data_IF_374891383931
#
_entry.id   IF_374891383931
#
_cell.length_a   1.000
_cell.length_b   1.000
_cell.length_c   1.000
_cell.angle_alpha   90.00
_cell.angle_beta   90.00
_cell.angle_gamma   90.00
#
_symmetry.space_group_name_H-M   'P 1'
#
loop_
_entity.id
_entity.type
_entity.pdbx_description
1 polymer ?
#
# COMPACT_ATOMS: atom_id res chain seq x y z
N UNK A 1 36.63 27.08 -82.00
CA UNK A 1 37.46 26.04 -82.15
C UNK A 1 37.83 24.91 -81.39
N UNK A 2 37.22 24.40 -81.82
CA UNK A 2 37.96 22.95 -81.77
C UNK A 2 38.82 22.49 -80.77
N UNK A 3 38.28 21.19 -80.84
CA UNK A 3 38.21 19.56 -81.18
C UNK A 3 37.31 18.80 -80.31
N UNK A 4 37.27 17.92 -81.58
CA UNK A 4 36.64 16.56 -81.11
C UNK A 4 37.94 15.71 -80.38
N UNK A 5 37.42 14.44 -79.59
CA UNK A 5 37.35 13.14 -79.78
C UNK A 5 36.50 12.41 -78.77
N UNK A 6 36.51 10.99 -78.74
CA UNK A 6 35.76 10.36 -78.48
C UNK A 6 36.44 8.53 -77.33
N UNK A 7 35.78 8.60 -76.54
CA UNK A 7 35.74 6.71 -75.82
C UNK A 7 36.42 6.89 -74.53
N UNK A 8 36.24 6.15 -74.07
CA UNK A 8 36.16 5.35 -72.84
C UNK A 8 37.76 4.61 -72.58
N UNK A 9 37.66 4.43 -71.42
CA UNK A 9 37.86 3.03 -70.74
C UNK A 9 38.20 3.56 -69.12
N UNK A 10 37.74 2.22 -67.77
CA UNK A 10 37.30 2.24 -66.67
C UNK A 10 38.97 2.09 -66.01
N UNK A 11 39.15 2.67 -64.79
CA UNK A 11 39.15 2.03 -63.43
C UNK A 11 39.35 2.42 -61.91
N UNK A 12 38.44 2.01 -61.34
CA UNK A 12 38.74 2.13 -59.60
C UNK A 12 39.16 3.25 -59.05
N UNK A 13 38.20 3.88 -57.90
CA UNK A 13 38.42 4.67 -56.72
C UNK A 13 37.18 4.43 -56.24
N UNK A 14 37.33 3.74 -55.00
CA UNK A 14 35.86 3.75 -53.85
C UNK A 14 36.35 5.49 -52.84
N UNK A 15 35.58 6.02 -52.88
CA UNK A 15 35.41 7.19 -52.30
C UNK A 15 34.05 6.87 -51.33
N UNK A 16 35.00 6.31 -49.64
CA UNK A 16 34.25 6.34 -48.72
C UNK A 16 33.59 7.56 -48.27
N UNK A 17 32.44 7.71 -48.35
CA UNK A 17 31.44 8.46 -47.96
C UNK A 17 30.94 7.59 -46.29
N UNK A 18 31.39 8.68 -45.73
CA UNK A 18 30.98 8.54 -44.39
C UNK A 18 29.47 8.94 -43.78
N UNK A 19 28.78 7.54 -44.77
CA UNK A 19 27.43 7.75 -43.87
C UNK A 19 26.98 7.71 -42.72
N UNK A 20 26.91 8.97 -42.18
CA UNK A 20 26.08 9.24 -40.74
C UNK A 20 24.83 8.28 -40.53
N UNK A 21 24.68 7.30 -40.40
CA UNK A 21 23.62 6.43 -39.85
C UNK A 21 22.73 6.88 -38.46
N UNK A 22 22.22 8.22 -37.98
CA UNK A 22 21.43 8.39 -36.98
C UNK A 22 20.92 7.04 -36.56
N UNK A 23 21.68 6.07 -36.33
CA UNK A 23 20.41 4.80 -35.34
C UNK A 23 19.72 5.80 -34.13
N UNK A 24 18.64 6.54 -34.44
CA UNK A 24 17.79 6.65 -33.59
C UNK A 24 17.66 5.63 -33.16
N UNK A 25 18.11 5.06 -32.05
CA UNK A 25 17.24 3.84 -31.03
C UNK A 25 15.97 4.56 -30.16
N UNK A 26 15.23 4.03 -31.02
CA UNK A 26 13.44 3.79 -30.39
C UNK A 26 13.67 2.75 -29.53
N UNK A 27 14.42 3.21 -28.04
CA UNK A 27 13.64 3.06 -26.40
C UNK A 27 12.51 3.03 -26.36
N UNK A 28 11.59 2.38 -26.86
CA UNK A 28 10.27 2.07 -26.09
C UNK A 28 10.49 1.51 -25.10
N UNK A 29 10.64 2.76 -24.02
CA UNK A 29 10.47 2.20 -22.83
C UNK A 29 8.94 2.23 -22.55
N UNK A 30 8.74 0.66 -22.28
CA UNK A 30 7.98 0.18 -21.84
C UNK A 30 7.98 0.54 -20.85
N UNK A 31 6.81 1.33 -19.80
CA UNK A 31 6.83 1.33 -18.26
C UNK A 31 5.79 -0.14 -18.18
N UNK A 32 6.59 -1.09 -17.80
CA UNK A 32 6.47 -2.26 -17.21
C UNK A 32 5.10 -1.87 -15.89
N UNK A 33 3.82 -1.67 -16.07
CA UNK A 33 2.98 -1.62 -15.11
C UNK A 33 3.41 -2.59 -14.07
N UNK A 34 3.78 -2.26 -13.02
CA UNK A 34 4.09 -3.46 -11.75
C UNK A 34 3.51 -4.44 -11.87
N UNK A 35 4.30 -5.53 -12.21
CA UNK A 35 4.20 -6.57 -13.09
C UNK A 35 3.33 -8.07 -11.88
N UNK A 36 2.48 -8.31 -11.42
CA UNK A 36 1.96 -9.19 -11.06
C UNK A 36 2.08 -10.15 -11.55
N UNK A 37 2.75 -11.25 -11.61
CA UNK A 37 2.77 -12.91 -12.59
C UNK A 37 1.50 -13.52 -11.83
N UNK A 38 1.27 -14.46 -12.18
CA UNK A 38 0.31 -15.69 -11.74
C UNK A 38 0.33 -16.76 -12.73
N UNK A 39 1.20 -17.77 -11.60
CA UNK A 39 1.07 -18.96 -12.19
C UNK A 39 0.19 -19.99 -11.50
N UNK A 40 -1.00 -20.66 -12.47
CA UNK A 40 -2.15 -21.64 -12.76
C UNK A 40 -1.91 -22.61 -12.49
N UNK A 41 -0.66 -23.26 -13.09
CA UNK A 41 -0.98 -24.74 -13.95
C UNK A 41 -1.36 -25.12 -14.85
N UNK A 42 -2.07 -24.15 -15.28
CA UNK A 42 -3.03 -24.43 -16.45
C UNK A 42 -2.20 -24.67 -18.24
N UNK A 43 -0.95 -24.66 -17.96
CA UNK A 43 -0.43 -24.77 -19.10
C UNK A 43 0.66 -26.01 -18.73
N UNK A 44 1.07 -26.74 -19.74
CA UNK A 44 2.07 -27.62 -19.40
C UNK A 44 1.03 -28.81 -18.32
N UNK A 45 1.89 -30.17 -18.54
CA UNK A 45 1.58 -31.71 -17.83
C UNK A 45 2.88 -32.04 -17.30
N UNK A 46 2.68 -32.91 -16.18
CA UNK A 46 3.58 -33.92 -15.56
C UNK A 46 2.79 -34.42 -14.55
N UNK A 47 2.25 -35.86 -15.35
CA UNK A 47 1.76 -37.16 -14.75
C UNK A 47 2.44 -37.81 -13.29
N UNK A 48 4.00 -37.52 -13.04
CA UNK A 48 4.59 -38.51 -12.36
C UNK A 48 5.19 -37.61 -11.38
N UNK A 49 5.68 -38.05 -10.33
CA UNK A 49 5.90 -37.28 -8.78
C UNK A 49 7.59 -37.34 -8.93
N UNK A 50 8.39 -38.19 -10.07
CA UNK A 50 9.50 -37.80 -10.11
C UNK A 50 10.06 -36.97 -10.58
N UNK A 51 10.90 -36.30 -9.59
CA UNK A 51 11.40 -34.66 -10.30
C UNK A 51 11.46 -34.22 -12.05
N UNK A 52 11.51 -33.26 -12.30
CA UNK A 52 11.79 -33.22 -13.67
C UNK A 52 11.04 -31.49 -13.84
N UNK A 53 12.05 -30.50 -14.61
CA UNK A 53 11.17 -29.19 -15.02
C UNK A 53 10.18 -29.57 -15.93
N UNK A 54 9.16 -28.42 -15.70
CA UNK A 54 8.06 -28.18 -16.61
C UNK A 54 8.13 -27.06 -16.99
N UNK A 55 7.76 -26.47 -18.26
CA UNK A 55 7.29 -25.06 -18.89
C UNK A 55 5.95 -24.91 -18.50
N UNK A 56 5.57 -24.47 -18.00
CA UNK A 56 4.16 -23.39 -17.63
C UNK A 56 4.26 -21.93 -17.89
N UNK A 57 3.32 -21.24 -17.78
CA UNK A 57 3.01 -19.86 -18.18
C UNK A 57 3.69 -18.76 -17.90
N UNK A 58 4.60 -18.82 -16.67
CA UNK A 58 5.22 -17.75 -16.09
C UNK A 58 7.08 -18.19 -16.16
N UNK A 59 7.20 -19.72 -16.96
CA UNK A 59 8.57 -20.23 -16.90
C UNK A 59 8.43 -21.20 -16.61
N UNK A 60 9.89 -21.53 -16.17
CA UNK A 60 10.18 -23.19 -16.08
C UNK A 60 10.45 -23.44 -14.31
N UNK A 61 9.48 -24.55 -14.00
CA UNK A 61 9.30 -24.77 -12.69
C UNK A 61 9.96 -26.07 -12.54
N UNK A 62 10.66 -26.78 -11.66
CA UNK A 62 11.09 -28.24 -11.01
C UNK A 62 9.73 -28.55 -9.99
N UNK A 63 9.47 -29.11 -10.64
CA UNK A 63 8.19 -30.24 -9.88
C UNK A 63 9.16 -31.37 -9.05
N UNK A 64 9.00 -31.91 -8.08
CA UNK A 64 9.89 -32.84 -6.93
C UNK A 64 9.05 -33.03 -6.41
N UNK A 65 8.32 -34.48 -6.33
CA UNK A 65 7.74 -35.65 -5.27
C UNK A 65 6.11 -34.16 -5.66
N UNK A 66 5.95 -33.85 -6.60
CA UNK A 66 4.76 -32.89 -6.93
C UNK A 66 4.65 -33.40 -8.63
N UNK A 67 3.36 -32.97 -8.82
CA UNK A 67 2.98 -33.13 -10.31
C UNK A 67 1.70 -32.37 -10.42
N UNK A 68 1.06 -32.31 -12.03
CA UNK A 68 0.27 -31.41 -12.27
C UNK A 68 -0.87 -32.43 -12.22
N UNK A 69 -2.06 -31.91 -11.41
CA UNK A 69 -3.13 -32.88 -11.32
C UNK A 69 -4.35 -32.59 -11.60
N UNK A 70 -5.59 -33.18 -12.07
CA UNK A 70 -6.20 -33.02 -12.97
C UNK A 70 -8.13 -33.74 -12.09
N UNK A 71 -7.43 -34.65 -11.56
CA UNK A 71 -8.16 -35.78 -10.87
C UNK A 71 -9.60 -35.36 -9.93
N UNK A 72 -10.99 -35.45 -9.95
CA UNK A 72 -12.18 -34.81 -9.24
C UNK A 72 -11.28 -34.70 -7.42
N UNK A 73 -9.94 -34.89 -7.25
CA UNK A 73 -10.07 -34.97 -5.97
C UNK A 73 -9.16 -33.72 -5.41
N UNK A 74 -8.76 -33.25 -6.51
CA UNK A 74 -7.23 -32.27 -6.75
C UNK A 74 -8.49 -31.02 -6.44
N UNK A 75 -8.17 -30.05 -5.73
CA UNK A 75 -8.89 -28.82 -5.60
C UNK A 75 -7.82 -27.90 -6.14
N UNK A 76 -8.78 -27.19 -7.07
CA UNK A 76 -8.06 -26.50 -8.43
C UNK A 76 -9.26 -24.93 -8.61
N UNK A 77 -8.42 -23.93 -9.24
CA UNK A 77 -9.26 -22.91 -9.57
C UNK A 77 -9.17 -23.17 -11.28
N UNK A 78 -9.59 -23.99 -12.11
CA UNK A 78 -9.46 -24.21 -13.35
C UNK A 78 -9.38 -25.30 -14.11
N UNK A 79 -8.80 -25.92 -14.55
CA UNK A 79 -8.17 -27.25 -15.27
C UNK A 79 -7.22 -28.57 -14.27
N UNK A 80 -6.52 -27.76 -13.58
CA UNK A 80 -5.18 -28.55 -12.81
C UNK A 80 -4.61 -27.96 -12.16
N UNK A 81 -4.12 -28.64 -11.12
CA UNK A 81 -3.12 -27.47 -10.35
C UNK A 81 -2.21 -28.38 -10.06
N UNK A 82 -1.01 -27.83 -8.81
CA UNK A 82 0.25 -28.52 -8.48
C UNK A 82 -0.28 -29.62 -7.76
N UNK A 83 0.20 -30.78 -7.35
CA UNK A 83 0.01 -31.73 -6.23
C UNK A 83 1.08 -32.54 -5.88
N UNK A 84 1.51 -31.79 -4.54
CA UNK A 84 2.79 -32.32 -4.21
C UNK A 84 2.68 -33.71 -2.56
N UNK A 85 3.62 -34.55 -2.27
CA UNK A 85 3.60 -35.26 -0.78
C UNK A 85 4.76 -35.00 -0.31
N UNK A 86 5.12 -36.00 0.85
CA UNK A 86 6.08 -36.41 1.03
C UNK A 86 6.83 -34.96 1.48
N UNK A 87 8.17 -34.87 1.03
CA UNK A 87 8.52 -33.42 1.44
C UNK A 87 9.01 -32.44 -0.18
N UNK A 88 8.20 -33.00 -1.26
CA UNK A 88 7.98 -32.53 -2.34
C UNK A 88 8.19 -30.94 -2.60
N UNK A 89 8.15 -30.47 -3.30
CA UNK A 89 8.27 -29.10 -3.85
C UNK A 89 8.12 -28.58 -5.15
N UNK A 90 7.41 -27.85 -5.25
CA UNK A 90 7.49 -26.32 -6.50
C UNK A 90 8.08 -25.64 -6.66
N UNK A 91 9.58 -25.32 -7.55
CA UNK A 91 10.23 -24.47 -7.46
C UNK A 91 10.15 -23.57 -8.67
N UNK A 92 10.67 -22.23 -8.64
CA UNK A 92 10.93 -21.77 -10.10
C UNK A 92 12.45 -21.94 -10.33
N UNK A 93 12.79 -22.14 -11.76
CA UNK A 93 13.55 -22.83 -12.46
C UNK A 93 14.35 -21.25 -13.04
N UNK A 94 13.83 -19.95 -13.28
CA UNK A 94 13.56 -18.35 -13.78
C UNK A 94 13.85 -17.46 -12.81
N UNK A 95 14.66 -16.53 -12.77
CA UNK A 95 14.93 -15.78 -12.01
C UNK A 95 13.93 -14.31 -12.50
N UNK A 96 13.43 -13.72 -11.13
CA UNK A 96 12.68 -12.92 -11.36
C UNK A 96 13.88 -11.49 -11.35
N UNK A 97 13.86 -10.26 -12.11
CA UNK A 97 14.84 -9.58 -12.27
C UNK A 97 14.21 -8.14 -11.38
N UNK A 98 12.76 -8.15 -11.39
CA UNK A 98 11.86 -7.43 -10.48
C UNK A 98 11.74 -7.50 -9.06
N UNK A 99 12.53 -8.49 -8.36
CA UNK A 99 12.21 -8.71 -7.21
C UNK A 99 10.85 -9.01 -6.66
N UNK A 100 10.52 -9.56 -5.35
CA UNK A 100 9.23 -10.15 -4.89
C UNK A 100 9.00 -8.93 -4.07
N UNK A 101 7.61 -8.60 -3.97
CA UNK A 101 7.35 -7.13 -2.91
C UNK A 101 6.19 -9.07 -2.21
N UNK A 102 5.09 -9.22 -2.52
CA UNK A 102 4.50 -10.13 -2.06
C UNK A 102 3.90 -11.52 -2.96
N UNK A 103 3.96 -12.63 -1.87
CA UNK A 103 3.61 -14.04 -3.12
C UNK A 103 2.37 -14.82 -2.06
N UNK A 104 0.97 -14.62 -2.82
CA UNK A 104 -0.04 -15.03 -2.47
C UNK A 104 -0.49 -16.72 -3.30
N UNK A 105 -0.78 -17.89 -2.64
CA UNK A 105 -0.51 -18.91 -2.76
C UNK A 105 -2.21 -19.73 -2.65
N UNK A 106 -2.79 -20.26 -3.45
CA UNK A 106 -3.52 -20.71 -3.20
C UNK A 106 -3.28 -22.38 -2.73
N UNK A 107 -4.23 -22.76 -1.77
CA UNK A 107 -3.20 -24.53 -1.13
C UNK A 107 -5.27 -25.14 -0.61
N UNK A 108 -5.23 -26.28 -0.82
CA UNK A 108 -6.22 -27.04 -0.33
C UNK A 108 -5.46 -28.42 0.03
N UNK A 109 -6.31 -29.73 1.13
CA UNK A 109 -5.78 -30.89 0.77
C UNK A 109 -6.51 -31.54 -0.09
N UNK A 110 -5.69 -32.85 -0.55
CA UNK A 110 -6.32 -33.59 -1.53
C UNK A 110 -7.44 -34.34 -1.02
N UNK A 111 -8.72 -34.29 -1.75
CA UNK A 111 -9.49 -35.19 -1.05
C UNK A 111 -9.76 -35.57 0.26
N UNK A 112 -9.54 -36.91 0.27
CA UNK A 112 -9.63 -37.19 2.11
C UNK A 112 -8.45 -37.37 3.38
N UNK A 113 -7.00 -36.68 2.35
CA UNK A 113 -5.94 -36.75 2.82
C UNK A 113 -5.96 -35.93 4.54
N UNK A 114 -4.94 -36.51 4.91
CA UNK A 114 -4.78 -35.44 6.42
C UNK A 114 -4.05 -34.02 6.24
N UNK A 115 -4.52 -33.38 7.14
CA UNK A 115 -3.38 -32.02 7.38
C UNK A 115 -2.55 -32.10 7.05
N UNK A 116 -1.47 -31.42 6.43
CA UNK A 116 -0.48 -31.57 6.08
C UNK A 116 0.50 -29.56 6.02
N UNK A 117 1.82 -29.64 6.57
CA UNK A 117 2.31 -28.27 6.70
C UNK A 117 2.93 -27.64 5.22
N UNK A 118 3.60 -26.59 4.96
CA UNK A 118 4.29 -26.34 4.03
C UNK A 118 4.75 -24.87 4.30
N UNK A 119 5.93 -24.37 3.48
CA UNK A 119 6.54 -23.55 3.75
C UNK A 119 6.55 -22.74 2.47
N UNK A 120 7.00 -21.33 2.52
CA UNK A 120 7.24 -20.48 1.26
C UNK A 120 8.69 -19.98 1.24
N UNK A 121 9.54 -20.66 0.51
CA UNK A 121 10.98 -20.22 0.94
C UNK A 121 11.19 -19.42 -0.89
N UNK A 122 12.21 -18.67 -0.35
CA UNK A 122 12.78 -17.73 -1.56
C UNK A 122 14.33 -17.73 -1.52
N UNK A 123 14.69 -17.82 -2.47
CA UNK A 123 16.51 -18.12 -3.35
C UNK A 123 17.00 -16.29 -3.80
N UNK A 124 17.99 -15.73 -3.03
CA UNK A 124 18.79 -14.91 -4.21
C UNK A 124 19.60 -14.76 -4.43
N UNK A 125 20.09 -15.81 -5.19
CA UNK A 125 21.58 -16.89 -5.16
C UNK A 125 21.27 -17.74 -6.61
N UNK A 126 19.83 -17.77 -7.13
CA UNK A 126 19.84 -18.37 -8.57
C UNK A 126 19.66 -19.97 -8.03
N UNK A 127 19.10 -20.33 -6.70
CA UNK A 127 18.29 -21.48 -6.08
C UNK A 127 19.27 -22.55 -5.30
N UNK A 128 20.46 -22.00 -5.36
CA UNK A 128 21.97 -22.55 -4.75
C UNK A 128 21.56 -22.68 -3.29
N UNK A 129 20.85 -21.92 -2.40
CA UNK A 129 19.92 -21.52 -1.11
C UNK A 129 18.83 -21.11 -0.93
N UNK A 130 18.12 -21.66 -0.26
CA UNK A 130 17.11 -21.54 -0.10
C UNK A 130 16.47 -21.01 1.91
N UNK A 131 15.83 -19.63 1.67
CA UNK A 131 14.89 -18.77 3.20
C UNK A 131 14.07 -18.66 3.26
N UNK A 132 13.49 -19.14 4.34
CA UNK A 132 11.80 -19.89 4.61
C UNK A 132 11.11 -18.09 5.10
N UNK A 133 10.18 -17.76 4.17
CA UNK A 133 9.32 -16.87 4.69
C UNK A 133 7.86 -17.24 5.24
N UNK A 134 8.20 -16.31 6.46
CA UNK A 134 6.88 -16.23 7.07
C UNK A 134 6.83 -17.49 8.15
N UNK A 135 5.57 -17.78 8.48
CA UNK A 135 5.34 -19.14 9.23
C UNK A 135 4.94 -20.02 8.69
N UNK A 136 5.63 -21.39 8.82
CA UNK A 136 4.47 -22.10 8.30
C UNK A 136 3.09 -22.39 8.51
N UNK A 137 2.57 -23.17 7.35
CA UNK A 137 1.27 -23.12 7.08
C UNK A 137 0.68 -24.41 6.61
N UNK A 138 -0.45 -24.46 7.94
CA UNK A 138 -1.11 -25.52 7.98
C UNK A 138 -2.64 -26.24 6.65
N UNK A 139 -2.35 -26.94 6.16
CA UNK A 139 -3.62 -27.00 5.20
C UNK A 139 -4.38 -28.01 5.52
N UNK A 140 -5.49 -27.79 5.91
CA UNK A 140 -6.63 -28.59 6.36
C UNK A 140 -7.80 -28.76 6.10
N UNK A 141 -8.26 -27.87 4.42
CA UNK A 141 -9.69 -27.71 4.04
C UNK A 141 -9.88 -28.41 2.74
N UNK A 142 -10.66 -28.94 2.52
CA UNK A 142 -11.06 -29.32 0.79
C UNK A 142 -10.92 -28.20 -0.55
N UNK A 143 -11.28 -27.13 0.33
CA UNK A 143 -11.47 -26.09 -0.62
C UNK A 143 -10.16 -25.03 -0.11
N UNK A 144 -10.18 -24.53 -1.61
CA UNK A 144 -8.68 -23.74 -1.57
C UNK A 144 -9.28 -22.18 -0.84
N UNK A 145 -8.40 -22.26 0.16
CA UNK A 145 -7.71 -21.50 0.98
C UNK A 145 -6.46 -20.50 0.15
N UNK A 146 -6.54 -19.31 0.79
CA UNK A 146 -4.90 -18.74 0.37
C UNK A 146 -4.37 -18.02 1.71
N UNK A 147 -2.87 -18.36 1.05
CA UNK A 147 -1.95 -18.31 2.38
C UNK A 147 -1.28 -17.14 1.55
N UNK A 148 -0.94 -15.60 2.34
CA UNK A 148 0.23 -14.75 2.01
C UNK A 148 1.19 -13.99 2.64
N UNK A 149 2.07 -14.17 1.89
CA UNK A 149 3.54 -14.05 2.51
C UNK A 149 4.11 -12.88 1.75
N UNK A 150 5.07 -11.61 2.47
CA UNK A 150 5.83 -10.53 2.09
C UNK A 150 6.94 -10.76 2.16
N UNK A 151 7.70 -11.54 1.60
CA UNK A 151 9.41 -12.11 1.41
C UNK A 151 9.83 -10.40 1.10
N UNK A 152 9.37 -9.63 0.52
CA UNK A 152 10.05 -8.00 0.31
C UNK A 152 11.70 -8.27 -0.19
N UNK A 153 11.85 -8.96 -0.96
CA UNK A 153 13.44 -8.97 -1.73
C UNK A 153 13.67 -8.10 -2.90
N UNK A 154 14.45 -7.83 -2.98
CA UNK A 154 15.04 -6.81 -3.72
C UNK A 154 15.47 -7.59 -4.82
N UNK A 155 16.05 -7.02 -6.11
CA UNK A 155 16.82 -7.63 -7.15
C UNK A 155 16.36 -8.89 -7.64
N UNK A 156 17.28 -9.73 -7.78
CA UNK A 156 17.35 -11.36 -8.36
C UNK A 156 16.94 -12.19 -7.37
N UNK A 157 15.19 -13.05 -8.06
CA UNK A 157 14.74 -13.75 -6.58
C UNK A 157 14.64 -15.27 -7.34
N UNK A 158 14.02 -16.19 -6.89
CA UNK A 158 13.34 -17.45 -7.18
C UNK A 158 12.53 -17.69 -5.74
N UNK A 159 11.50 -17.99 -6.13
CA UNK A 159 10.37 -18.79 -4.92
C UNK A 159 10.63 -20.27 -5.32
N UNK A 160 9.66 -20.88 -4.32
CA UNK A 160 9.38 -22.27 -4.03
C UNK A 160 8.42 -22.59 -2.87
N UNK A 161 7.52 -23.50 -2.97
CA UNK A 161 6.52 -24.24 -1.83
C UNK A 161 7.13 -25.23 -1.54
N UNK A 162 7.71 -25.78 -0.64
CA UNK A 162 8.14 -26.84 -0.32
C UNK A 162 6.86 -27.84 1.13
N UNK A 163 6.20 -28.73 1.06
CA UNK A 163 6.13 -29.57 2.06
C UNK A 163 7.33 -29.86 2.94
N UNK A 164 7.15 -29.54 4.69
CA UNK A 164 7.83 -29.77 5.72
C UNK A 164 7.04 -31.13 6.53
N UNK A 165 6.40 -31.57 6.39
CA UNK A 165 5.74 -32.71 7.66
C UNK A 165 6.55 -33.97 6.89
N UNK A 166 6.83 -34.06 5.84
CA UNK A 166 7.29 -35.26 5.53
C UNK A 166 6.41 -36.67 5.29
N UNK A 167 5.15 -36.23 5.37
CA UNK A 167 4.15 -37.49 4.68
C UNK A 167 3.77 -37.64 3.46
N UNK A 168 3.30 -38.82 3.45
CA UNK A 168 2.80 -39.36 2.04
C UNK A 168 1.05 -38.28 1.63
N UNK A 169 0.79 -37.72 3.01
CA UNK A 169 -0.78 -36.59 2.35
C UNK A 169 -0.14 -35.45 1.73
N UNK A 170 -1.15 -35.43 0.82
CA UNK A 170 -0.93 -34.62 -0.29
C UNK A 170 -1.46 -32.94 0.02
N UNK A 171 -1.15 -32.36 -0.63
CA UNK A 171 -1.63 -30.77 -0.78
C UNK A 171 -1.75 -30.18 -2.34
N UNK A 172 -2.72 -29.80 -2.68
CA UNK A 172 -3.06 -28.98 -4.27
C UNK A 172 -2.29 -27.78 -3.90
N UNK A 173 -1.57 -27.49 -4.34
CA UNK A 173 -1.12 -25.61 -4.51
C UNK A 173 -1.71 -24.88 -6.53
N UNK A 174 -2.12 -23.95 -5.97
CA UNK A 174 -2.95 -22.94 -7.29
C UNK A 174 -2.65 -21.88 -7.41
N UNK A 175 -2.92 -21.38 -8.28
CA UNK A 175 -2.73 -19.49 -8.14
C UNK A 175 -1.61 -18.73 -7.50
N UNK A 176 -0.53 -19.20 -7.52
CA UNK A 176 0.39 -18.88 -7.19
C UNK A 176 0.73 -17.47 -7.92
N UNK A 177 0.57 -15.91 -7.35
CA UNK A 177 0.70 -14.64 -7.28
C UNK A 177 1.52 -13.84 -7.18
N UNK A 178 2.79 -13.46 -7.44
CA UNK A 178 3.50 -12.77 -7.32
C UNK A 178 3.77 -11.45 -7.67
N UNK A 179 3.80 -10.53 -6.68
CA UNK A 179 3.96 -8.76 -6.78
C UNK A 179 5.42 -8.56 -7.20
N UNK A 180 6.27 -7.62 -8.24
CA UNK A 180 7.39 -7.40 -8.18
C UNK A 180 7.84 -6.64 -6.54
N UNK A 181 9.29 -6.56 -6.76
CA UNK A 181 9.69 -5.36 -5.52
C UNK A 181 9.58 -4.20 -5.24
N UNK A 182 9.13 -3.59 -4.40
CA UNK A 182 8.99 -1.60 -4.73
C UNK A 182 7.59 -1.78 -5.04
N UNK A 183 7.15 -2.31 -5.84
CA UNK A 183 5.49 -2.80 -6.04
C UNK A 183 4.61 -3.47 -5.06
N UNK A 184 5.24 -2.51 -3.65
CA UNK A 184 4.65 -3.01 -2.58
C UNK A 184 2.93 -2.70 -2.75
N UNK A 185 2.50 -3.38 -2.53
CA UNK A 185 2.75 -4.79 -2.00
C UNK A 185 2.89 -4.57 -0.78
N UNK A 186 2.53 -3.23 0.04
CA UNK A 186 3.50 -3.09 1.24
C UNK A 186 3.08 -4.34 2.17
N UNK A 187 3.66 -3.98 3.28
CA UNK A 187 3.25 -3.91 4.87
C UNK A 187 2.83 -3.49 4.73
N UNK A 188 1.28 -3.02 4.31
CA UNK A 188 0.08 -2.73 4.61
C UNK A 188 -0.81 -4.00 5.70
N UNK A 189 -1.14 -3.75 6.69
CA UNK A 189 -2.51 -3.89 7.44
C UNK A 189 -3.08 -4.61 5.86
N UNK A 190 -4.05 -5.22 6.17
CA UNK A 190 -5.63 -5.66 5.88
C UNK A 190 -6.50 -4.76 5.86
N UNK A 191 -6.32 -3.99 6.53
CA UNK A 191 -6.68 -2.48 6.86
C UNK A 191 -7.20 -1.74 5.67
N UNK A 192 -8.67 -1.45 5.28
CA UNK A 192 -8.79 -0.59 4.37
C UNK A 192 -8.92 0.71 4.78
N UNK A 193 -8.07 1.31 6.12
CA UNK A 193 -7.85 2.90 6.42
C UNK A 193 -6.41 3.31 5.43
N UNK A 194 -5.49 1.72 4.88
CA UNK A 194 -4.07 1.84 4.01
C UNK A 194 -4.61 1.85 2.84
N UNK A 195 -5.79 1.57 2.10
CA UNK A 195 -5.82 1.42 0.70
C UNK A 195 -4.98 2.11 -0.47
N UNK A 196 -5.02 3.12 0.00
CA UNK A 196 -4.11 4.25 -0.52
C UNK A 196 -2.57 4.32 -0.49
N UNK A 197 -2.16 3.24 0.87
CA UNK A 197 -0.55 3.17 0.96
C UNK A 197 -0.45 3.99 2.77
N UNK A 198 0.52 3.47 3.05
CA UNK A 198 1.21 3.85 4.51
C UNK A 198 2.50 4.69 3.71
N UNK A 199 2.52 6.44 4.34
CA UNK A 199 2.63 7.79 3.67
C UNK A 199 4.06 8.29 4.44
N UNK A 200 4.66 6.82 5.68
CA UNK A 200 5.89 7.58 5.63
C UNK A 200 6.64 6.46 6.22
N UNK A 201 6.16 4.75 5.52
CA UNK A 201 6.21 3.82 5.70
C UNK A 201 6.40 3.50 7.52
N UNK A 202 5.26 3.72 8.31
CA UNK A 202 5.09 3.49 9.60
C UNK A 202 5.05 1.75 9.86
N UNK A 203 5.50 1.50 10.65
CA UNK A 203 6.20 0.26 10.94
C UNK A 203 5.87 -0.03 13.17
N UNK A 204 5.17 -1.28 13.43
CA UNK A 204 4.89 -1.70 14.91
C UNK A 204 6.75 -1.22 15.19
N UNK A 205 7.65 -1.33 14.75
CA UNK A 205 8.94 -1.22 15.56
C UNK A 205 9.67 -0.01 15.64
N UNK A 206 9.01 1.07 15.07
CA UNK A 206 9.58 2.63 15.33
C UNK A 206 8.81 3.68 15.86
N UNK A 207 9.06 3.87 16.92
CA UNK A 207 8.52 4.58 18.02
C UNK A 207 8.45 6.00 17.36
N UNK A 208 9.23 6.11 16.72
CA UNK A 208 8.47 8.26 16.24
C UNK A 208 8.01 7.74 15.21
N UNK A 209 7.10 6.74 14.42
CA UNK A 209 7.06 6.55 13.02
C UNK A 209 6.05 4.99 13.28
N UNK A 210 5.39 5.00 14.64
CA UNK A 210 5.06 4.08 14.93
C UNK A 210 3.42 3.57 14.32
N UNK A 211 3.53 2.51 13.37
CA UNK A 211 1.70 2.22 13.05
C UNK A 211 0.87 1.31 14.21
N UNK A 212 0.06 2.37 14.51
CA UNK A 212 -1.28 1.60 14.77
C UNK A 212 -2.51 1.33 13.93
N UNK A 213 -2.45 0.22 13.53
CA UNK A 213 -3.51 -0.28 13.08
C UNK A 213 -4.90 -0.62 14.04
N UNK A 214 -6.06 0.22 13.35
CA UNK A 214 -7.26 0.12 14.68
C UNK A 214 -8.15 -0.13 13.19
N UNK A 215 -9.27 -0.60 13.56
CA UNK A 215 -10.55 -1.09 13.00
C UNK A 215 -11.00 -0.04 12.37
N UNK A 216 -11.23 1.56 12.70
CA UNK A 216 -11.51 2.38 12.58
C UNK A 216 -10.77 3.60 11.60
N UNK A 217 -9.22 3.13 11.80
CA UNK A 217 -8.52 4.18 11.15
C UNK A 217 -7.02 3.55 11.31
N UNK A 218 -6.32 4.01 10.60
CA UNK A 218 -5.12 3.41 10.53
C UNK A 218 -3.94 5.32 11.15
N UNK A 219 -3.00 4.74 12.10
CA UNK A 219 -2.57 5.87 12.82
C UNK A 219 -0.67 5.68 12.46
N UNK A 220 0.47 6.47 11.80
CA UNK A 220 1.57 6.67 12.15
C UNK A 220 2.05 7.75 13.17
N UNK A 221 2.32 6.88 14.09
CA UNK A 221 2.36 7.41 15.56
C UNK A 221 2.95 8.20 15.73
N UNK A 222 4.02 9.29 16.79
CA UNK A 222 5.05 9.94 16.99
C UNK A 222 5.61 9.82 18.66
N UNK A 223 6.00 8.84 18.75
CA UNK A 223 5.62 9.07 20.60
C UNK A 223 6.71 10.34 21.08
N UNK A 224 7.53 11.17 20.21
CA UNK A 224 8.76 11.84 20.68
C UNK A 224 7.41 13.31 20.58
N UNK A 225 7.03 13.46 19.72
CA UNK A 225 6.01 14.58 19.38
C UNK A 225 4.71 14.33 20.18
N UNK A 226 4.33 13.40 20.51
CA UNK A 226 3.01 13.10 21.54
C UNK A 226 1.90 13.23 20.45
N UNK A 227 1.67 12.88 19.49
CA UNK A 227 0.96 13.04 18.20
C UNK A 227 0.77 12.69 17.00
N UNK A 228 -0.64 11.85 16.30
CA UNK A 228 0.08 11.37 14.98
C UNK A 228 0.87 12.07 14.16
N UNK A 229 1.80 11.95 13.63
CA UNK A 229 2.72 12.33 12.08
C UNK A 229 1.04 12.29 10.85
N UNK A 230 0.43 10.94 10.77
CA UNK A 230 -0.63 11.24 9.92
C UNK A 230 -1.63 9.93 10.50
N UNK A 231 -3.10 10.21 10.16
CA UNK A 231 -4.02 9.21 10.75
C UNK A 231 -4.96 8.92 9.10
N UNK A 232 -5.36 8.03 8.86
CA UNK A 232 -5.46 7.39 7.49
C UNK A 232 -6.71 6.52 7.68
N UNK A 233 -7.96 6.92 7.38
CA UNK A 233 -9.13 6.44 7.19
C UNK A 233 -10.49 6.45 5.72
N UNK A 234 -11.09 5.52 5.79
CA UNK A 234 -11.77 5.17 4.79
C UNK A 234 -13.07 6.06 5.01
N UNK A 235 -14.28 6.84 4.30
CA UNK A 235 -15.28 7.09 4.55
C UNK A 235 -15.79 6.68 3.53
N UNK A 236 -17.29 6.12 3.75
CA UNK A 236 -18.38 5.89 3.11
C UNK A 236 -19.31 5.52 3.96
N UNK A 237 -20.74 5.47 3.29
CA UNK A 237 -21.79 5.33 4.44
C UNK A 237 -22.06 4.33 5.05
N UNK A 238 -21.39 2.95 4.73
CA UNK A 238 -21.31 1.63 5.89
C UNK A 238 -20.69 2.50 7.11
N UNK A 239 -19.88 3.21 7.25
CA UNK A 239 -19.00 4.45 8.60
C UNK A 239 -19.82 5.22 9.23
N UNK A 240 -21.25 5.77 8.73
CA UNK A 240 -22.29 6.64 9.33
C UNK A 240 -23.41 6.11 10.02
N UNK A 241 -23.79 6.29 10.78
CA UNK A 241 -25.31 6.23 11.62
C UNK A 241 -25.90 7.04 11.92
N UNK A 242 -26.47 6.64 13.26
CA UNK A 242 -27.09 8.10 14.04
C UNK A 242 -26.88 7.89 15.45
N UNK A 243 -25.28 7.61 16.22
CA UNK A 243 -24.87 7.58 17.05
C UNK A 243 -24.34 8.40 17.44
N UNK A 244 -24.71 8.82 18.63
CA UNK A 244 -24.12 10.52 19.60
C UNK A 244 -22.57 10.83 19.58
N UNK A 245 -22.17 11.83 19.88
CA UNK A 245 -20.78 11.70 20.43
C UNK A 245 -20.71 11.49 21.73
N UNK A 246 -19.67 10.85 21.83
CA UNK A 246 -19.36 10.19 22.83
C UNK A 246 -18.71 10.94 23.88
N UNK A 247 -17.96 11.75 23.55
CA UNK A 247 -16.93 13.08 24.48
C UNK A 247 -16.13 12.01 25.40
N UNK A 248 -15.43 10.99 25.18
CA UNK A 248 -14.68 9.89 26.32
C UNK A 248 -13.39 10.01 25.80
N UNK A 249 -13.01 11.54 25.89
CA UNK A 249 -11.06 11.66 25.68
C UNK A 249 -10.32 10.92 26.84
N UNK A 250 -9.83 9.83 26.09
CA UNK A 250 -8.80 9.03 26.74
C UNK A 250 -7.79 8.33 26.47
N UNK A 251 -6.09 8.15 26.84
CA UNK A 251 -5.04 7.55 26.41
C UNK A 251 -5.74 6.06 25.90
N UNK A 252 -4.50 6.07 24.74
CA UNK A 252 -4.25 4.95 24.04
C UNK A 252 -3.67 3.96 24.95
N UNK A 253 -3.72 2.96 25.16
CA UNK A 253 -3.11 1.87 26.32
C UNK A 253 -2.75 0.83 25.47
N UNK A 254 -2.84 1.33 23.79
CA UNK A 254 -1.86 0.17 22.98
C UNK A 254 -1.12 1.02 22.34
N UNK A 255 -0.42 2.12 23.12
CA UNK A 255 0.77 2.47 22.38
C UNK A 255 2.01 1.41 23.05
N UNK A 256 2.93 1.35 22.79
CA UNK A 256 3.99 1.01 22.75
C UNK A 256 4.60 1.45 24.13
N UNK A 257 5.22 0.27 25.33
CA UNK A 257 6.32 0.60 25.99
C UNK A 257 7.25 1.45 26.05
N UNK A 258 7.48 2.49 26.58
CA UNK A 258 8.35 3.70 27.10
C UNK A 258 7.33 5.03 26.04
N UNK A 259 6.26 4.61 25.25
CA UNK A 259 5.48 6.19 24.48
C UNK A 259 4.84 6.45 26.18
N UNK A 260 4.77 8.04 25.95
CA UNK A 260 3.90 8.42 26.98
C UNK A 260 2.55 8.73 26.15
N UNK A 261 1.61 7.94 27.13
CA UNK A 261 0.20 8.14 27.14
C UNK A 261 -0.10 9.44 27.14
N UNK A 262 -0.28 9.98 26.18
CA UNK A 262 -0.88 11.25 26.22
C UNK A 262 -2.68 11.08 26.80
N UNK A 263 -2.42 12.04 27.65
CA UNK A 263 -4.13 12.13 28.67
C UNK A 263 -5.07 13.40 27.94
N UNK A 264 -6.49 12.91 28.45
CA UNK A 264 -7.04 13.90 27.99
C UNK A 264 -6.72 15.37 28.82
N UNK A 265 -6.35 15.36 30.10
CA UNK A 265 -5.89 16.97 30.70
C UNK A 265 -4.68 16.97 30.20
N UNK A 266 -3.84 16.68 29.62
CA UNK A 266 -2.61 16.99 28.82
C UNK A 266 -2.86 18.70 27.58
N UNK A 267 -4.37 18.60 27.48
CA UNK A 267 -4.41 19.67 26.49
C UNK A 267 -4.81 21.08 27.84
N UNK A 268 -5.97 20.85 28.86
CA UNK A 268 -6.08 21.69 29.80
C UNK A 268 -5.55 23.18 30.11
N UNK A 269 -6.04 24.06 29.58
CA UNK A 269 -5.77 25.01 30.10
C UNK A 269 -4.25 26.08 28.97
N UNK A 270 -3.94 25.27 27.74
CA UNK A 270 -3.13 25.36 26.95
C UNK A 270 -3.76 26.47 25.60
N UNK A 271 -5.22 26.46 25.79
CA UNK A 271 -6.01 27.58 24.82
C UNK A 271 -5.76 26.57 23.49
N UNK A 272 -5.74 25.14 23.44
CA UNK A 272 -5.79 24.80 21.95
C UNK A 272 -7.20 23.28 22.54
N UNK A 273 -7.79 23.28 21.19
CA UNK A 273 -8.56 21.86 21.51
C UNK A 273 -7.71 20.79 21.35
N UNK A 274 -8.97 19.94 21.51
CA UNK A 274 -8.30 18.22 21.64
C UNK A 274 -8.59 18.04 19.80
N UNK A 275 -8.41 18.03 18.72
CA UNK A 275 -8.51 17.99 17.13
C UNK A 275 -8.06 17.07 16.79
N UNK A 276 -9.35 16.76 16.70
CA UNK A 276 -9.35 15.21 15.70
C UNK A 276 -8.45 15.11 14.31
N UNK A 277 -8.32 14.04 14.26
CA UNK A 277 -7.79 13.76 12.93
C UNK A 277 -8.57 13.09 11.93
N UNK A 278 -9.29 11.55 12.73
CA UNK A 278 -10.40 11.15 11.91
C UNK A 278 -11.31 11.93 13.14
N UNK A 279 -12.21 12.79 12.55
CA UNK A 279 -13.13 13.34 13.37
C UNK A 279 -14.42 12.16 13.98
N UNK A 280 -15.29 12.56 14.82
CA UNK A 280 -16.11 11.89 15.51
C UNK A 280 -17.71 11.51 14.32
N UNK A 281 -17.73 12.79 13.31
CA UNK A 281 -18.51 12.49 12.92
C UNK A 281 -18.32 11.76 11.71
N UNK A 282 -17.13 11.11 11.49
CA UNK A 282 -17.29 9.89 10.38
C UNK A 282 -17.40 9.02 11.22
N UNK A 283 -17.72 8.51 11.95
CA UNK A 283 -17.49 7.43 12.81
C UNK A 283 -18.90 7.26 13.73
N UNK A 284 -19.67 6.92 13.44
CA UNK A 284 -21.23 7.03 14.09
C UNK A 284 -22.44 5.85 13.71
N UNK A 285 -21.57 4.90 13.11
CA UNK A 285 -22.41 3.50 12.81
C UNK A 285 -22.66 2.89 14.14
N UNK A 286 -21.70 2.89 15.40
CA UNK A 286 -22.17 1.80 16.69
C UNK A 286 -21.31 2.81 17.55
N UNK A 287 -21.50 3.22 18.86
CA UNK A 287 -21.41 3.99 20.17
C UNK A 287 -19.47 3.56 20.14
N UNK A 288 -19.01 1.87 20.12
CA UNK A 288 -17.74 1.48 20.08
C UNK A 288 -17.07 1.72 19.00
N UNK A 289 -17.23 2.35 17.68
CA UNK A 289 -16.84 2.93 16.44
C UNK A 289 -16.69 4.48 17.10
N UNK A 290 -17.37 5.04 17.15
CA UNK A 290 -17.82 6.29 18.01
C UNK A 290 -16.64 7.15 19.16
N UNK A 291 -16.68 5.94 19.83
CA UNK A 291 -15.68 6.03 21.24
C UNK A 291 -14.18 6.12 20.63
N UNK A 292 -13.74 5.43 19.47
CA UNK A 292 -12.60 4.97 19.52
C UNK A 292 -11.83 6.19 19.02
N UNK A 293 -12.55 7.42 18.68
CA UNK A 293 -12.35 8.82 17.97
C UNK A 293 -11.79 9.68 18.85
N UNK A 294 -11.88 9.18 20.11
CA UNK A 294 -11.58 9.43 20.93
C UNK A 294 -10.24 9.49 22.28
N UNK A 295 -9.33 8.47 21.54
CA UNK A 295 -7.98 8.12 21.69
C UNK A 295 -7.44 9.35 21.16
N UNK A 296 -6.24 9.80 22.21
CA UNK A 296 -5.73 10.97 22.06
C UNK A 296 -4.39 10.56 20.97
N UNK A 297 -4.38 9.03 21.00
CA UNK A 297 -3.58 8.45 19.51
C UNK A 297 -4.06 9.42 18.16
N UNK A 298 -5.55 9.72 18.10
CA UNK A 298 -6.11 10.50 17.28
C UNK A 298 -5.99 12.14 16.95
N UNK A 299 -4.91 12.68 18.28
CA UNK A 299 -5.59 14.35 18.66
C UNK A 299 -4.08 14.93 18.36
N UNK A 300 -4.43 15.78 18.06
CA UNK A 300 -3.21 16.68 17.97
C UNK A 300 -3.67 18.59 18.53
N UNK A 301 -2.93 18.86 19.11
CA UNK A 301 -3.08 20.60 19.76
C UNK A 301 -3.58 21.57 18.23
N UNK A 302 -4.93 21.82 18.21
CA UNK A 302 -5.17 22.30 17.20
C UNK A 302 -5.93 23.72 17.54
N UNK A 303 -5.73 25.05 17.51
CA UNK A 303 -6.51 26.32 17.53
C UNK A 303 -7.86 26.31 17.37
N UNK A 304 -8.38 26.90 18.22
CA UNK A 304 -9.97 26.70 18.16
C UNK A 304 -10.42 27.25 16.92
N UNK A 305 -9.82 28.37 16.57
CA UNK A 305 -10.64 28.91 15.25
C UNK A 305 -10.03 28.12 14.03
N UNK A 306 -9.48 27.18 13.92
CA UNK A 306 -8.90 26.05 13.23
C UNK A 306 -9.92 25.09 13.72
N UNK A 307 -9.86 24.07 14.25
CA UNK A 307 -10.57 23.34 14.72
C UNK A 307 -12.45 23.32 14.51
N UNK A 308 -12.79 24.43 15.30
CA UNK A 308 -14.11 24.31 15.18
C UNK A 308 -14.78 25.42 13.74
N UNK A 309 -13.89 26.02 13.27
CA UNK A 309 -13.87 26.71 11.85
C UNK A 309 -13.84 25.59 10.78
N UNK A 310 -12.96 26.57 9.97
CA UNK A 310 -12.13 25.81 8.28
C UNK A 310 -12.11 24.59 8.49
N UNK A 311 -11.77 23.50 9.54
CA UNK A 311 -11.59 22.40 9.67
C UNK A 311 -12.70 21.79 9.71
N UNK A 312 -13.85 21.79 10.23
CA UNK A 312 -15.21 21.17 10.55
C UNK A 312 -15.78 21.56 9.13
N UNK A 313 -15.56 22.54 8.79
CA UNK A 313 -16.37 22.67 7.46
C UNK A 313 -15.56 21.89 6.24
N UNK A 314 -14.69 21.78 6.16
CA UNK A 314 -14.39 20.64 5.33
C UNK A 314 -14.05 19.18 6.10
N UNK A 315 -14.44 18.88 6.79
CA UNK A 315 -14.80 17.30 7.21
C UNK A 315 -16.36 17.70 7.17
N UNK A 316 -17.37 18.59 7.14
CA UNK A 316 -18.69 18.64 6.21
C UNK A 316 -19.15 18.62 5.46
N UNK A 317 -18.14 19.16 4.62
CA UNK A 317 -17.71 18.72 2.84
C UNK A 317 -17.23 17.32 2.56
N UNK A 318 -16.68 16.63 2.85
CA UNK A 318 -16.26 15.13 3.33
C UNK A 318 -17.22 14.51 3.16
N UNK A 319 -18.32 14.85 4.76
CA UNK A 319 -19.67 13.81 4.37
C UNK A 319 -20.74 14.31 3.60
N UNK A 320 -20.86 15.29 2.99
CA UNK A 320 -21.27 16.21 1.65
C UNK A 320 -21.08 14.98 0.50
N UNK A 321 -19.87 14.45 0.33
CA UNK A 321 -19.73 14.20 -0.52
C UNK A 321 -19.80 12.40 -0.53
N UNK A 322 -19.91 12.31 0.91
CA UNK A 322 -20.35 10.80 0.92
C UNK A 322 -21.99 10.39 0.62
N UNK A 323 -22.81 11.47 1.25
CA UNK A 323 -24.38 11.53 0.91
C UNK A 323 -24.49 11.53 -0.49
N UNK A 324 -23.62 12.12 -1.26
CA UNK A 324 -24.05 12.21 -2.86
C UNK A 324 -23.27 10.71 -3.35
N UNK A 325 -23.10 9.72 -2.50
CA UNK A 325 -22.74 8.83 -2.89
C UNK A 325 -21.69 8.17 -3.48
N UNK A 326 -20.60 9.28 -2.85
CA UNK A 326 -19.02 8.78 -3.22
C UNK A 326 -18.27 7.96 -2.29
N UNK A 327 -17.30 7.16 -2.35
CA UNK A 327 -16.39 6.58 -1.14
C UNK A 327 -15.04 7.64 -1.60
N UNK A 328 -14.44 8.00 -0.05
CA UNK A 328 -13.59 8.44 0.16
C UNK A 328 -12.22 7.81 1.17
N UNK A 329 -10.88 8.36 0.78
CA UNK A 329 -9.57 7.82 1.50
C UNK A 329 -9.27 9.09 2.28
N UNK A 330 -8.76 9.29 2.94
CA UNK A 330 -8.47 10.21 3.81
C UNK A 330 -7.18 10.43 4.50
N UNK A 331 -6.34 11.03 4.22
CA UNK A 331 -5.42 11.08 5.08
C UNK A 331 -5.17 12.32 6.01
N UNK A 332 -4.73 12.80 7.15
CA UNK A 332 -4.60 14.11 8.05
C UNK A 332 -3.80 14.16 8.59
N UNK A 333 -2.60 15.28 8.77
CA UNK A 333 -2.20 15.17 10.05
C UNK A 333 -1.92 16.87 10.30
N UNK A 334 -0.27 16.84 10.97
CA UNK A 334 -0.24 18.36 11.37
C UNK A 334 1.33 17.91 10.78
N UNK A 335 2.17 18.95 10.38
CA UNK A 335 3.46 19.13 11.02
C UNK A 335 3.98 20.81 11.40
N UNK A 336 5.42 20.48 11.43
CA UNK A 336 6.24 21.71 12.06
C UNK A 336 5.97 22.31 13.63
N UNK A 337 6.21 23.68 13.87
CA UNK A 337 5.84 23.34 15.43
C UNK A 337 5.76 25.12 15.94
N UNK A 338 4.63 25.59 16.58
CA UNK A 338 4.38 26.91 16.84
C UNK A 338 2.73 26.95 16.34
N UNK A 339 1.77 26.43 16.75
CA UNK A 339 0.57 26.89 16.53
C UNK A 339 0.23 28.15 17.59
N UNK A 340 -0.87 28.62 17.26
CA UNK A 340 -1.23 29.76 18.15
C UNK A 340 -3.04 29.67 18.59
N UNK A 341 -2.59 28.83 20.01
CA UNK A 341 -4.01 28.79 20.31
C UNK A 341 -4.69 30.04 21.01
N UNK A 342 -6.01 30.09 22.11
CA UNK A 342 -6.91 30.88 22.69
C UNK A 342 -5.86 31.62 23.88
N UNK A 343 -4.58 30.91 24.15
CA UNK A 343 -3.61 31.47 24.98
C UNK A 343 -2.45 31.98 24.36
N UNK A 344 -2.10 31.58 23.09
CA UNK A 344 -0.87 32.82 22.19
C UNK A 344 0.00 31.18 21.77
N UNK A 345 1.08 31.56 21.13
CA UNK A 345 1.89 30.61 20.32
C UNK A 345 2.49 29.40 21.18
N UNK A 346 2.44 28.36 20.88
CA UNK A 346 3.17 27.42 21.69
C UNK A 346 3.79 26.65 21.18
N UNK A 347 5.21 26.10 21.46
CA UNK A 347 5.86 24.97 20.47
C UNK A 347 5.31 23.64 21.35
N UNK A 348 5.24 23.75 22.51
CA UNK A 348 4.66 22.15 23.37
C UNK A 348 3.85 22.20 24.34
N UNK A 349 2.84 21.95 24.52
CA UNK A 349 1.87 21.70 25.43
C UNK A 349 1.90 20.51 26.58
N UNK A 350 1.69 20.44 27.78
CA UNK A 350 1.70 19.16 28.07
C UNK A 350 3.22 18.98 29.18
N UNK A 351 4.08 20.21 29.73
CA UNK A 351 4.93 19.87 29.84
C UNK A 351 6.57 19.95 29.12
N UNK A 352 6.33 19.98 27.90
CA UNK A 352 7.05 19.33 26.47
C UNK A 352 6.38 17.85 25.89
N UNK A 353 5.33 16.98 26.54
CA UNK A 353 4.65 15.94 26.13
C UNK A 353 4.04 15.88 24.74
N UNK A 354 3.84 17.19 24.61
CA UNK A 354 2.80 17.33 23.27
C UNK A 354 3.01 18.37 22.38
N UNK A 355 3.73 18.08 21.34
CA UNK A 355 4.28 19.07 20.46
C UNK A 355 2.52 19.63 19.49
N UNK A 356 2.84 21.39 19.73
CA UNK A 356 1.79 21.93 18.74
C UNK A 356 2.36 22.27 17.57
N UNK A 357 1.48 21.74 16.51
CA UNK A 357 2.58 21.95 14.88
C UNK A 357 1.86 23.07 14.45
N UNK A 358 2.17 23.96 13.59
CA UNK A 358 2.34 25.33 12.77
C UNK A 358 1.05 25.59 11.95
N UNK A 359 0.89 23.71 11.30
CA UNK A 359 -0.10 23.35 9.80
C UNK A 359 -0.32 22.14 10.51
N UNK A 360 -1.82 22.51 9.99
CA UNK A 360 -2.77 21.08 9.75
C UNK A 360 -2.87 21.32 8.16
N UNK A 361 -3.00 19.54 7.90
CA UNK A 361 -3.05 18.77 6.53
C UNK A 361 -4.13 17.70 6.09
N UNK A 362 -4.52 18.02 5.04
CA UNK A 362 -5.42 16.99 4.78
C UNK A 362 -5.83 16.51 3.18
N UNK A 363 -5.61 15.40 2.84
CA UNK A 363 -6.05 15.07 1.72
C UNK A 363 -7.34 13.90 1.59
N UNK A 364 -7.92 14.35 0.68
CA UNK A 364 -9.41 14.02 0.34
C UNK A 364 -9.13 12.58 -1.00
N UNK A 365 -8.77 11.76 -1.60
CA UNK A 365 -9.38 10.84 -2.33
C UNK A 365 -10.62 10.88 -2.85
N UNK A 366 -11.40 11.26 -3.61
CA UNK A 366 -12.67 11.32 -4.29
C UNK A 366 -13.06 9.76 -4.73
N UNK A 367 -13.86 8.39 -4.57
CA UNK A 367 -14.38 7.79 -5.67
C UNK A 367 -15.52 7.76 -6.04
N UNK A 368 -15.88 8.34 -7.47
CA UNK A 368 -17.11 7.68 -8.05
C UNK A 368 -18.00 6.58 -7.62
N UNK A 369 -17.14 5.51 -8.05
CA UNK A 369 -17.58 4.10 -7.68
C UNK A 369 -16.96 3.67 -6.53
N UNK A 370 -17.74 3.42 -5.27
CA UNK A 370 -17.45 2.61 -3.78
C UNK A 370 -17.27 1.47 -4.23
N UNK A 371 -16.21 0.80 -3.27
CA UNK A 371 -15.50 -0.82 -3.73
C UNK A 371 -14.45 -0.96 -4.82
N UNK A 372 -14.30 0.59 -5.10
CA UNK A 372 -13.54 0.27 -6.54
C UNK A 372 -11.78 0.35 -5.28
N UNK A 373 -11.78 1.04 -4.87
CA UNK A 373 -10.39 0.52 -3.91
C UNK A 373 -9.25 1.84 -4.62
N UNK A 374 -8.10 1.16 -4.45
CA UNK A 374 -7.04 1.99 -5.10
C UNK A 374 -7.18 1.52 -7.10
N UNK A 375 -7.82 0.47 -7.47
CA UNK A 375 -7.84 0.14 -8.50
C UNK A 375 -8.83 1.09 -9.27
N UNK A 376 -9.94 2.32 -8.46
CA UNK A 376 -10.93 3.09 -9.11
C UNK A 376 -10.18 4.60 -9.58
N UNK A 377 -8.71 4.31 -8.88
CA UNK A 377 -7.68 5.53 -8.96
C UNK A 377 -7.58 5.72 -10.19
N UNK A 378 -7.67 7.07 -10.89
CA UNK A 378 -7.66 7.57 -12.23
C UNK A 378 -6.67 8.69 -12.56
N UNK A 379 -6.29 9.17 -14.02
CA UNK A 379 -5.91 10.38 -13.48
C UNK A 379 -6.74 11.52 -13.83
N UNK A 380 -7.97 10.99 -13.85
CA UNK A 380 -9.42 12.28 -13.61
C UNK A 380 -9.75 12.34 -12.31
N UNK A 381 -9.04 11.15 -11.38
CA UNK A 381 -9.55 11.18 -9.90
C UNK A 381 -9.65 12.81 -9.15
N UNK A 382 -10.39 12.71 -8.57
CA UNK A 382 -10.31 14.28 -8.27
C UNK A 382 -10.01 14.41 -6.23
N UNK A 383 -8.84 14.59 -6.12
CA UNK A 383 -7.77 14.49 -5.23
C UNK A 383 -8.07 15.82 -4.56
N UNK A 384 -8.42 16.39 -2.73
CA UNK A 384 -8.65 17.63 -2.80
C UNK A 384 -7.60 18.06 -1.44
N UNK A 385 -6.60 18.49 -1.11
CA UNK A 385 -5.62 18.94 -0.52
C UNK A 385 -5.67 20.15 0.02
N UNK A 386 -5.48 20.09 1.71
CA UNK A 386 -5.79 21.38 2.39
C UNK A 386 -4.01 21.67 2.58
N UNK A 387 -3.69 22.79 3.08
CA UNK A 387 -2.14 23.10 4.15
C UNK A 387 -2.72 24.41 5.20
N UNK A 388 -3.64 24.12 5.98
CA UNK A 388 -4.18 25.16 7.26
C UNK A 388 -2.98 25.53 7.86
N UNK A 389 -3.12 26.78 8.48
CA UNK A 389 -2.33 27.66 9.56
C UNK A 389 -3.24 27.02 10.54
N UNK A 390 -2.14 26.60 11.78
CA UNK A 390 -2.62 25.91 13.08
C UNK A 390 -2.95 27.33 13.85
N UNK A 391 -3.60 28.45 13.59
CA UNK A 391 -3.88 29.60 14.18
C UNK A 391 -4.86 30.09 14.57
N UNK A 392 -5.32 31.21 15.38
CA UNK A 392 -6.46 32.10 15.55
C UNK A 392 -6.62 33.09 14.59
N UNK A 393 -8.38 33.06 14.29
CA UNK A 393 -8.83 34.11 13.29
C UNK A 393 -8.80 33.67 11.70
N UNK A 394 -8.62 32.49 11.59
CA UNK A 394 -9.15 31.45 10.70
C UNK A 394 -10.82 31.08 10.86
N UNK A 395 -11.14 31.36 11.41
CA UNK A 395 -12.17 30.35 11.75
C UNK A 395 -13.22 30.64 10.91
N UNK A 396 -13.79 31.87 10.21
CA UNK A 396 -14.47 32.25 8.89
C UNK A 396 -14.03 31.89 7.58
N UNK A 397 -12.15 31.51 7.28
CA UNK A 397 -11.91 31.46 6.07
C UNK A 397 -12.83 30.06 5.90
N UNK A 398 -12.28 30.12 4.02
CA UNK A 398 -13.01 29.32 3.73
C UNK A 398 -11.62 28.41 3.09
N UNK A 399 -11.90 26.44 3.54
CA UNK A 399 -10.52 25.88 3.56
C UNK A 399 -10.14 25.69 1.82
N UNK A 400 -11.37 26.30 0.74
CA UNK A 400 -11.12 25.95 -0.45
C UNK A 400 -9.50 27.53 -0.79
N UNK A 401 -9.52 28.27 0.15
CA UNK A 401 -8.24 29.21 -0.10
C UNK A 401 -7.29 28.15 0.34
N UNK A 402 -6.91 27.32 0.44
CA UNK A 402 -5.77 27.00 1.56
C UNK A 402 -5.68 25.25 0.10
N UNK A 403 -6.05 25.70 -0.64
CA UNK A 403 -5.93 24.03 -1.70
C UNK A 403 -4.18 23.90 -1.51
N UNK A 404 -3.77 23.09 -2.01
CA UNK A 404 -2.51 22.88 -2.69
C UNK A 404 -2.61 21.47 -3.40
N UNK A 405 -1.94 21.12 -3.92
CA UNK A 405 -0.84 19.76 -4.42
C UNK A 405 -0.46 18.49 -3.96
N UNK A 406 -0.76 17.42 -3.89
CA UNK A 406 0.01 16.62 -2.89
C UNK A 406 1.48 16.47 -3.06
N UNK A 407 2.14 16.80 -4.34
CA UNK A 407 3.44 17.11 -4.62
C UNK A 407 4.32 18.29 -3.82
N UNK A 408 3.24 18.99 -3.43
CA UNK A 408 3.60 20.40 -2.81
C UNK A 408 3.39 20.24 -0.96
N UNK A 409 2.45 19.08 -0.91
CA UNK A 409 2.73 18.62 1.27
C UNK A 409 3.81 17.53 0.99
N UNK A 410 3.76 16.75 0.02
CA UNK A 410 4.77 15.77 0.13
C UNK A 410 6.55 16.62 0.25
N UNK A 411 6.54 17.50 -0.59
CA UNK A 411 7.76 18.18 -0.31
C UNK A 411 8.35 19.25 1.29
N UNK A 412 7.01 19.34 1.42
CA UNK A 412 6.66 19.87 3.22
C UNK A 412 6.90 18.65 4.58
N UNK A 413 6.15 17.74 3.81
CA UNK A 413 6.31 16.49 5.13
C UNK A 413 7.16 15.81 5.14
N UNK A 414 8.38 15.05 3.66
CA UNK A 414 8.95 14.19 3.30
C UNK A 414 8.29 12.95 3.00
N UNK A 415 7.17 12.65 3.20
CA UNK A 415 5.94 11.62 2.75
C UNK A 415 6.08 11.55 1.51
N UNK A 416 5.57 10.07 1.07
CA UNK A 416 5.10 9.67 -0.36
C UNK A 416 3.58 9.50 0.13
N UNK A 417 2.38 9.93 -0.77
CA UNK A 417 1.53 9.61 -0.42
C UNK A 417 1.05 8.93 -1.66
N UNK A 418 -0.45 8.12 -1.35
CA UNK A 418 -0.82 7.46 -2.35
C UNK A 418 -0.08 6.52 -3.25
N UNK A 419 0.98 5.97 -1.73
CA UNK A 419 2.22 4.92 -2.75
C UNK A 419 1.66 3.69 -3.04
N UNK A 420 0.32 3.50 -3.25
CA UNK A 420 -0.19 2.02 -3.86
C UNK A 420 -1.03 2.15 -5.01
N UNK A 421 -1.25 3.72 -5.40
CA UNK A 421 -1.28 4.27 -6.50
C UNK A 421 -0.54 4.31 -7.50
N UNK A 422 -0.16 3.53 -9.16
CA UNK A 422 0.91 3.87 -9.72
C UNK A 422 0.76 5.20 -10.08
N UNK A 423 2.41 5.09 -10.25
CA UNK A 423 3.39 6.46 -10.46
C UNK A 423 2.81 6.89 -11.25
N UNK A 424 2.10 6.39 -12.77
CA UNK A 424 1.56 7.44 -13.55
C UNK A 424 0.90 7.80 -13.38
N UNK A 425 -0.59 7.44 -12.40
CA UNK A 425 -1.57 8.32 -12.21
C UNK A 425 -1.05 9.50 -11.24
N UNK A 426 -0.47 9.05 -10.25
CA UNK A 426 0.23 10.34 -9.26
C UNK A 426 0.89 10.93 -9.68
N UNK A 427 1.24 11.18 -10.64
CA UNK A 427 1.87 12.26 -11.33
C UNK A 427 1.50 12.97 -12.16
N UNK A 428 -0.37 12.45 -12.75
CA UNK A 428 -0.87 13.50 -13.02
C UNK A 428 -1.49 13.93 -11.60
N UNK A 429 -2.37 13.51 -10.86
CA UNK A 429 -3.42 13.62 -9.49
C UNK A 429 -2.43 14.71 -8.58
N UNK A 430 -1.18 14.72 -8.42
CA UNK A 430 -0.82 15.08 -7.00
C UNK A 430 -0.09 16.12 -7.70
N UNK A 431 0.38 16.58 -8.89
CA UNK A 431 0.49 17.04 -9.53
C UNK A 431 -0.52 18.67 -9.66
N UNK A 432 -1.63 18.21 -9.52
CA UNK A 432 -2.76 19.31 -9.30
C UNK A 432 -3.63 19.82 -8.34
N UNK A 433 -4.25 21.37 -8.52
CA UNK A 433 -4.78 21.64 -7.47
C UNK A 433 -6.10 21.43 -7.60
N UNK A 434 -6.74 20.86 -6.83
CA UNK A 434 -8.53 20.63 -6.84
C UNK A 434 -8.96 21.82 -7.06
N UNK A 435 -9.95 22.41 -8.41
CA UNK A 435 -10.58 23.46 -9.04
C UNK A 435 -11.87 23.67 -8.76
N UNK A 436 -12.52 22.81 -7.34
CA UNK A 436 -13.55 23.88 -6.91
C UNK A 436 -13.75 25.17 -7.20
#
# INVERSE_FOLDING_TARGET
MLFNFSRKVYRNGWLTGVVIILLITFNTLFSVKGATSVEGFETGSKGSYAAADVTLATGIWNLDDALIGNLASDAKNGTQSARIRNSGKVSMKFDRITGVGTVSIKHAKFGSDSSSTWNLQCSTNSGASWTTIGSSVTTSSTTLATATFTPNISGTVRCQVQKTDGISNRINIDDITISDYGTSGGGGSTSVHLTMGNPSGAATSNLNNYLLDKPQYAVGYNCSLGRPNWVSWQLNSSWLGSTPRQDDFRADTTLAAGCYQVQATDFSGSGFDRGHMTPSGDRTSTVAVNSSTFLMSNMIAQAPDNNQGIWANLEDYARTLVGQGKELYIISGGYGMGGTGSNGTFNTIASGKVTVPNRTWKIIVVLDTPGSGVSGVTTSTRVIVVNIPNTQGVRTADWRDYRVSVDSLESLTGFDFLSLVSTSIQSVIEAQIDNL
#
